data_IF_441130861081
#
_entry.id   IF_441130861081
#
_cell.length_a   1.000
_cell.length_b   1.000
_cell.length_c   1.000
_cell.angle_alpha   90.00
_cell.angle_beta   90.00
_cell.angle_gamma   90.00
#
_symmetry.space_group_name_H-M   'P 1'
#
loop_
_entity.id
_entity.type
_entity.pdbx_description
1 polymer ?
#
# COMPACT_ATOMS: atom_id res chain seq x y z
N UNK A 1 -19.13 -25.22 10.64
CA UNK A 1 -18.05 -23.67 11.55
C UNK A 1 -19.16 -22.58 11.95
N UNK A 2 -18.62 -22.32 13.78
CA UNK A 2 -19.01 -20.48 13.36
C UNK A 2 -18.68 -19.74 12.24
N UNK A 3 -19.79 -18.77 12.24
CA UNK A 3 -19.78 -17.93 11.18
C UNK A 3 -18.74 -17.01 11.80
N UNK A 4 -18.11 -16.27 11.01
CA UNK A 4 -17.00 -15.20 10.68
C UNK A 4 -16.98 -14.59 11.48
N UNK A 5 -18.56 -13.90 12.25
CA UNK A 5 -19.18 -12.82 12.99
C UNK A 5 -19.00 -13.47 14.34
N UNK A 6 -19.25 -14.57 14.68
CA UNK A 6 -19.18 -15.45 15.80
C UNK A 6 -17.41 -15.78 16.38
N UNK A 7 -16.89 -15.68 15.36
CA UNK A 7 -15.34 -16.02 15.98
C UNK A 7 -14.90 -14.60 16.34
N UNK A 8 -15.11 -13.65 15.47
CA UNK A 8 -14.65 -12.14 15.51
C UNK A 8 -15.33 -11.67 17.05
N UNK A 9 -16.93 -12.11 17.43
CA UNK A 9 -17.31 -11.71 18.82
C UNK A 9 -16.18 -12.59 20.25
N UNK A 10 -16.37 -14.05 19.76
CA UNK A 10 -15.58 -14.72 20.29
C UNK A 10 -14.15 -13.83 21.08
N UNK A 11 -13.13 -13.59 20.30
CA UNK A 11 -11.74 -12.80 20.03
C UNK A 11 -11.88 -11.95 20.51
N UNK A 12 -12.97 -10.65 20.65
CA UNK A 12 -12.91 -9.72 21.04
C UNK A 12 -12.90 -9.70 22.26
N UNK A 13 -13.98 -10.98 22.76
CA UNK A 13 -14.25 -10.83 24.36
C UNK A 13 -13.19 -11.89 24.62
N UNK A 14 -12.60 -12.54 24.54
CA UNK A 14 -11.47 -12.68 25.09
C UNK A 14 -9.98 -11.89 25.29
N UNK A 15 -10.42 -11.45 24.22
CA UNK A 15 -9.10 -10.02 24.29
C UNK A 15 -9.34 -9.05 25.27
N UNK A 16 -10.59 -8.61 25.18
CA UNK A 16 -11.08 -7.41 26.08
C UNK A 16 -10.90 -7.89 27.69
N UNK A 17 -11.13 -9.55 28.06
CA UNK A 17 -11.48 -10.08 29.53
C UNK A 17 -9.71 -10.41 29.56
N UNK A 18 -8.72 -10.37 28.61
CA UNK A 18 -7.77 -10.57 29.10
C UNK A 18 -6.90 -9.58 29.45
N UNK A 19 -7.22 -8.49 28.50
CA UNK A 19 -7.03 -6.88 28.92
C UNK A 19 -7.45 -6.31 30.15
N UNK A 20 -8.13 -6.81 30.96
CA UNK A 20 -8.62 -6.12 31.99
C UNK A 20 -9.93 -4.94 31.70
N UNK A 21 -10.58 -4.84 30.53
CA UNK A 21 -11.12 -3.94 29.96
C UNK A 21 -13.12 -4.30 30.40
N UNK A 22 -13.33 -2.96 30.88
CA UNK A 22 -15.11 -3.28 30.54
C UNK A 22 -15.38 -3.49 29.27
N UNK A 23 -16.39 -3.27 29.27
CA UNK A 23 -17.05 -3.50 27.63
C UNK A 23 -17.25 -1.49 27.28
N UNK A 24 -17.46 -0.58 27.84
CA UNK A 24 -17.37 0.89 28.34
C UNK A 24 -16.40 1.04 28.01
N UNK A 25 -15.19 0.67 28.39
CA UNK A 25 -13.84 0.80 28.56
C UNK A 25 -13.28 0.69 26.29
N UNK A 26 -13.14 -0.64 26.24
CA UNK A 26 -13.36 -1.31 25.08
C UNK A 26 -14.01 -0.32 24.12
N UNK A 27 -15.30 0.23 24.08
CA UNK A 27 -16.04 0.59 23.57
C UNK A 27 -15.66 2.13 23.24
N UNK A 28 -15.34 3.01 24.68
CA UNK A 28 -14.18 4.27 23.90
C UNK A 28 -12.95 3.66 22.97
N UNK A 29 -12.36 3.04 23.63
CA UNK A 29 -10.97 3.18 22.69
C UNK A 29 -11.24 2.64 21.58
N UNK A 30 -12.25 2.06 21.07
CA UNK A 30 -12.69 1.12 19.76
C UNK A 30 -13.04 2.20 19.04
N UNK A 31 -13.95 3.54 19.74
CA UNK A 31 -14.91 4.42 19.12
C UNK A 31 -15.95 3.86 18.61
N UNK A 32 -16.95 3.15 19.21
CA UNK A 32 -18.31 3.07 18.96
C UNK A 32 -18.80 2.89 20.05
N UNK A 33 -20.45 2.62 20.24
CA UNK A 33 -21.45 3.17 20.85
C UNK A 33 -21.09 2.00 22.26
N UNK A 34 -20.96 2.26 23.13
CA UNK A 34 -21.44 1.32 24.87
C UNK A 34 -22.41 -0.02 23.87
N UNK A 35 -23.74 0.95 23.53
CA UNK A 35 -24.65 -0.45 23.76
C UNK A 35 -24.41 -0.83 22.11
N UNK A 36 -23.95 -0.56 21.34
CA UNK A 36 -23.48 -1.59 19.72
C UNK A 36 -22.50 -2.60 20.40
N UNK A 37 -21.81 -2.09 21.05
CA UNK A 37 -20.77 -2.91 21.44
C UNK A 37 -21.13 -3.95 22.80
N UNK A 38 -22.00 -3.54 23.07
CA UNK A 38 -22.75 -4.65 24.45
C UNK A 38 -24.05 -5.56 23.37
N UNK A 39 -24.29 -5.13 22.73
CA UNK A 39 -25.07 -5.88 21.76
C UNK A 39 -24.24 -6.71 20.82
N UNK A 40 -23.26 -6.24 20.65
CA UNK A 40 -21.96 -7.76 19.51
C UNK A 40 -21.99 -8.29 20.72
N UNK A 41 -21.45 -8.53 21.65
CA UNK A 41 -21.12 -8.93 22.65
C UNK A 41 -21.74 -9.88 23.07
N UNK A 42 -23.44 -9.59 23.37
CA UNK A 42 -24.45 -10.77 23.52
C UNK A 42 -24.48 -11.46 22.35
N UNK A 43 -24.29 -11.18 21.00
CA UNK A 43 -24.97 -12.24 19.78
C UNK A 43 -26.12 -11.66 19.32
N UNK A 44 -26.56 -10.43 19.74
CA UNK A 44 -28.46 -10.11 19.68
C UNK A 44 -28.28 -9.17 18.39
N UNK A 45 -26.75 -8.75 17.43
CA UNK A 45 -26.76 -8.99 16.16
C UNK A 45 -25.64 -8.85 15.51
N UNK A 46 -24.82 -8.78 14.24
CA UNK A 46 -24.04 -8.62 13.64
C UNK A 46 -23.35 -6.99 13.65
N UNK A 47 -22.03 -6.88 13.87
CA UNK A 47 -21.66 -5.69 14.12
C UNK A 47 -21.72 -4.92 12.73
N UNK A 48 -21.99 -3.65 12.34
CA UNK A 48 -22.32 -2.84 11.26
C UNK A 48 -20.66 -3.01 10.52
N UNK A 49 -20.50 -2.70 8.84
CA UNK A 49 -18.74 -2.38 8.75
C UNK A 49 -18.21 -1.88 9.15
N UNK A 50 -18.43 -0.61 9.57
CA UNK A 50 -17.85 0.13 10.87
C UNK A 50 -17.14 -0.48 11.69
N UNK A 51 -17.84 -0.68 12.42
CA UNK A 51 -17.90 -1.55 13.75
C UNK A 51 -16.97 -3.03 13.41
N UNK A 52 -17.19 -3.43 12.86
CA UNK A 52 -16.04 -4.69 11.99
C UNK A 52 -15.16 -4.18 11.86
N UNK A 53 -14.36 -3.24 11.31
CA UNK A 53 -13.35 -2.53 11.21
C UNK A 53 -12.18 -1.99 12.24
N UNK A 54 -12.83 -1.24 13.21
CA UNK A 54 -12.71 -0.86 14.45
C UNK A 54 -11.96 -1.94 15.46
N UNK A 55 -12.96 -2.76 15.82
CA UNK A 55 -12.62 -4.13 16.26
C UNK A 55 -11.81 -5.22 15.76
N UNK A 56 -11.37 -5.02 14.70
CA UNK A 56 -10.55 -6.24 13.78
C UNK A 56 -9.33 -5.37 13.81
N UNK A 57 -9.16 -3.89 13.90
CA UNK A 57 -8.26 -2.92 14.10
C UNK A 57 -7.74 -3.08 15.64
N UNK A 58 -8.49 -2.99 16.73
CA UNK A 58 -8.43 -3.29 17.79
C UNK A 58 -7.37 -4.62 17.89
N UNK A 59 -8.22 -5.97 17.20
CA UNK A 59 -7.77 -7.24 17.36
C UNK A 59 -6.09 -7.47 17.39
N UNK A 60 -5.99 -6.79 16.24
CA UNK A 60 -4.90 -7.26 15.29
C UNK A 60 -4.39 -8.47 14.90
N UNK A 61 -2.65 -8.99 15.79
CA UNK A 61 -2.83 -10.35 15.22
C UNK A 61 -3.12 -11.05 16.73
N UNK A 62 -3.90 -10.76 17.77
CA UNK A 62 -4.68 -11.11 18.67
C UNK A 62 -5.71 -11.75 17.77
N UNK A 63 -6.06 -11.37 16.98
CA UNK A 63 -7.51 -12.01 16.41
C UNK A 63 -6.76 -13.79 15.55
N UNK A 64 -5.89 -13.51 15.07
CA UNK A 64 -4.85 -14.72 14.57
C UNK A 64 -4.43 -16.05 15.40
N UNK A 65 -4.09 -15.49 16.79
CA UNK A 65 -4.11 -16.77 17.88
C UNK A 65 -5.28 -16.99 18.44
N UNK A 66 -5.93 -16.09 18.16
CA UNK A 66 -7.31 -16.44 18.88
C UNK A 66 -8.33 -17.47 17.49
N UNK A 67 -7.69 -17.76 16.68
CA UNK A 67 -7.99 -18.53 15.54
C UNK A 67 -9.29 -18.28 14.88
N UNK A 68 -9.13 -16.85 14.70
CA UNK A 68 -9.78 -16.14 13.59
C UNK A 68 -9.11 -16.80 12.32
N UNK A 69 -9.45 -17.70 11.34
CA UNK A 69 -9.19 -17.52 10.28
C UNK A 69 -9.77 -16.33 9.28
N UNK A 70 -8.75 -15.41 8.66
CA UNK A 70 -8.64 -14.69 7.99
C UNK A 70 -8.38 -15.15 6.67
N UNK A 71 -8.95 -16.20 6.63
CA UNK A 71 -9.08 -17.31 4.71
C UNK A 71 -9.15 -15.88 4.11
N UNK A 72 -10.28 -15.17 4.41
CA UNK A 72 -10.86 -14.25 3.37
C UNK A 72 -10.45 -12.77 3.52
N UNK A 73 -9.47 -12.63 4.20
CA UNK A 73 -8.29 -11.75 4.67
C UNK A 73 -7.37 -11.50 4.27
N UNK A 74 -7.07 -11.31 2.88
CA UNK A 74 -5.74 -11.44 2.02
C UNK A 74 -5.41 -10.27 2.33
N UNK A 75 -3.51 -10.59 2.91
CA UNK A 75 -2.94 -9.53 3.26
C UNK A 75 -2.27 -8.82 1.76
N UNK A 76 -3.41 -8.16 1.26
CA UNK A 76 -2.54 -7.78 0.04
C UNK A 76 -3.03 -6.09 0.00
N UNK A 77 -1.42 -5.27 0.13
CA UNK A 77 -1.85 -3.96 -0.65
C UNK A 77 -2.30 -4.00 -2.04
N UNK A 78 -2.99 -3.09 -2.43
CA UNK A 78 -3.50 -2.64 -3.48
C UNK A 78 -3.79 -1.37 -4.00
N UNK A 79 -3.13 -0.43 -4.27
CA UNK A 79 -3.68 0.96 -4.84
C UNK A 79 -4.98 1.23 -5.42
N UNK A 80 -6.14 1.56 -4.75
CA UNK A 80 -7.29 1.53 -5.94
C UNK A 80 -8.20 2.90 -5.89
N UNK A 81 -8.46 2.71 -6.90
CA UNK A 81 -9.38 4.43 -6.90
C UNK A 81 -10.34 4.24 -5.49
N UNK A 82 -10.70 5.37 -5.34
CA UNK A 82 -11.84 5.66 -4.08
C UNK A 82 -13.01 5.41 -4.38
N UNK A 83 -13.52 4.58 -5.58
CA UNK A 83 -14.88 3.39 -5.77
C UNK A 83 -14.18 2.32 -6.16
N UNK A 84 -13.64 1.59 -5.68
CA UNK A 84 -13.55 0.14 -6.22
C UNK A 84 -14.61 -0.64 -5.92
N UNK A 85 -15.03 -1.00 -6.93
CA UNK A 85 -16.45 -2.29 -6.83
C UNK A 85 -15.63 -3.21 -6.28
N UNK A 86 -16.61 -4.11 -5.54
CA UNK A 86 -16.95 -5.63 -4.39
C UNK A 86 -15.90 -6.76 -5.24
N UNK A 87 -16.39 -6.73 -6.69
CA UNK A 87 -16.11 -7.37 -7.46
C UNK A 87 -14.30 -7.45 -8.08
N UNK A 88 -13.68 -6.33 -8.02
CA UNK A 88 -12.75 -5.79 -7.92
C UNK A 88 -11.77 -6.66 -7.19
N UNK A 89 -12.35 -6.03 -6.25
CA UNK A 89 -11.28 -6.63 -4.77
C UNK A 89 -11.50 -7.90 -5.01
N UNK A 90 -12.13 -8.90 -4.78
CA UNK A 90 -12.39 -10.03 -5.10
C UNK A 90 -11.52 -10.80 -6.21
N UNK A 91 -11.64 -10.56 -7.16
CA UNK A 91 -10.73 -10.71 -8.24
C UNK A 91 -8.97 -10.99 -8.08
N UNK A 92 -9.21 -9.41 -7.27
CA UNK A 92 -7.91 -9.23 -7.04
C UNK A 92 -6.87 -10.37 -5.54
N UNK A 93 -8.16 -10.47 -4.77
CA UNK A 93 -7.69 -11.34 -4.08
C UNK A 93 -7.66 -12.54 -4.57
N UNK A 94 -8.66 -13.33 -5.57
CA UNK A 94 -8.01 -14.26 -6.27
C UNK A 94 -6.89 -14.81 -6.83
N UNK A 95 -6.59 -13.07 -7.72
CA UNK A 95 -5.04 -13.03 -7.97
C UNK A 95 -3.67 -13.24 -7.39
N UNK A 96 -4.02 -12.76 -5.99
CA UNK A 96 -3.11 -12.65 -4.94
C UNK A 96 -2.86 -14.73 -4.74
N UNK A 97 -3.90 -15.05 -4.70
CA UNK A 97 -3.94 -16.72 -4.06
C UNK A 97 -3.66 -17.42 -5.07
N UNK A 98 -3.72 -17.34 -5.65
CA UNK A 98 -3.25 -17.74 -7.50
C UNK A 98 -1.37 -17.82 -7.67
N UNK A 99 -0.56 -16.13 -6.96
CA UNK A 99 0.57 -16.08 -7.22
C UNK A 99 1.32 -16.89 -6.47
N UNK A 100 0.60 -16.65 -5.29
CA UNK A 100 1.42 -17.36 -4.01
C UNK A 100 0.74 -18.99 -3.86
N UNK A 101 0.17 -19.89 -4.71
CA UNK A 101 0.35 -21.19 -4.99
C UNK A 101 1.34 -21.38 -6.02
N UNK A 102 1.35 -20.64 -6.91
CA UNK A 102 2.74 -20.76 -8.08
C UNK A 102 3.87 -20.45 -7.48
N UNK A 103 4.02 -19.10 -6.68
CA UNK A 103 5.33 -19.49 -6.09
C UNK A 103 5.72 -20.15 -4.98
N UNK A 104 4.51 -20.91 -4.02
CA UNK A 104 4.91 -21.75 -3.44
C UNK A 104 5.28 -23.36 -3.97
N UNK A 105 4.61 -23.49 -5.22
CA UNK A 105 4.92 -25.20 -5.85
C UNK A 105 6.11 -24.58 -6.90
N UNK A 106 6.81 -23.61 -7.02
CA UNK A 106 8.05 -23.85 -7.54
C UNK A 106 9.52 -23.30 -6.39
N UNK A 107 9.36 -23.07 -5.03
CA UNK A 107 10.27 -23.34 -4.37
C UNK A 107 9.93 -25.11 -3.52
N UNK A 108 11.31 -25.56 -3.46
CA UNK A 108 11.41 -26.90 -2.64
C UNK A 108 10.70 -26.54 -1.07
N UNK A 109 10.82 -25.04 -0.89
CA UNK A 109 10.89 -25.26 0.64
C UNK A 109 9.06 -25.80 1.07
N UNK A 110 9.29 -26.31 1.70
CA UNK A 110 8.36 -27.45 2.85
C UNK A 110 7.72 -26.14 3.58
N UNK A 111 6.64 -25.80 2.96
CA UNK A 111 5.52 -25.36 3.94
C UNK A 111 5.18 -25.31 5.42
N UNK A 112 6.29 -25.34 5.83
CA UNK A 112 5.90 -24.66 7.52
C UNK A 112 5.39 -23.77 7.70
N UNK A 113 4.06 -23.81 8.24
CA UNK A 113 3.34 -22.76 8.78
C UNK A 113 3.85 -21.78 9.62
N UNK A 114 4.89 -20.90 9.30
CA UNK A 114 5.31 -20.10 9.97
C UNK A 114 4.25 -18.72 10.25
N UNK A 115 3.54 -18.70 11.29
CA UNK A 115 3.03 -17.38 11.68
C UNK A 115 3.68 -16.22 11.08
N UNK A 116 3.15 -14.84 10.26
CA UNK A 116 4.45 -13.98 9.52
C UNK A 116 5.29 -13.11 11.27
N UNK A 117 6.45 -13.20 10.79
CA UNK A 117 7.26 -12.18 11.80
C UNK A 117 6.44 -11.70 12.66
N UNK A 118 6.74 -11.58 14.04
CA UNK A 118 5.93 -10.95 14.91
C UNK A 118 5.78 -9.22 14.84
N UNK A 119 4.41 -8.94 14.67
CA UNK A 119 3.99 -7.57 13.94
C UNK A 119 4.57 -7.08 15.11
N UNK A 120 4.27 -5.25 14.87
CA UNK A 120 4.82 -4.55 16.04
C UNK A 120 4.39 -4.56 17.22
N UNK A 121 4.93 -4.39 17.91
CA UNK A 121 4.35 -4.20 19.76
C UNK A 121 3.52 -3.20 19.45
N UNK A 122 2.71 -3.24 20.25
CA UNK A 122 1.54 -1.79 20.02
C UNK A 122 2.27 -0.26 20.35
N UNK A 123 3.45 -0.15 20.40
CA UNK A 123 4.42 1.43 20.62
C UNK A 123 5.19 1.29 19.53
N UNK A 124 4.96 0.50 18.25
CA UNK A 124 5.60 0.94 17.12
C UNK A 124 4.58 1.54 15.84
N UNK A 125 4.89 3.08 16.76
CA UNK A 125 4.58 4.63 15.91
C UNK A 125 5.34 4.11 14.46
N UNK A 126 4.21 4.59 13.34
CA UNK A 126 5.07 4.39 11.95
C UNK A 126 5.58 5.76 12.30
N UNK A 127 7.36 5.04 11.87
CA UNK A 127 8.37 6.35 11.75
C UNK A 127 7.79 7.14 10.35
N UNK A 128 7.63 8.62 10.59
CA UNK A 128 7.50 9.26 9.99
C UNK A 128 9.05 10.16 9.68
N UNK A 129 9.22 9.90 8.04
CA UNK A 129 10.83 10.56 7.76
C UNK A 129 10.45 11.55 7.61
N UNK A 130 11.07 12.70 7.89
CA UNK A 130 11.52 14.09 7.38
C UNK A 130 11.35 14.60 5.87
N UNK A 131 11.15 15.09 5.49
CA UNK A 131 11.63 15.53 4.03
C UNK A 131 13.13 15.77 3.47
N UNK A 132 13.93 15.74 4.50
CA UNK A 132 15.33 16.36 4.33
C UNK A 132 15.87 14.34 4.12
N UNK A 133 15.07 13.74 5.04
CA UNK A 133 15.57 12.41 5.15
C UNK A 133 14.81 11.40 3.55
N UNK A 134 13.78 12.00 3.52
CA UNK A 134 13.35 11.24 2.21
C UNK A 134 14.23 11.48 0.65
N UNK A 135 14.52 13.21 0.85
CA UNK A 135 15.18 13.27 -0.13
C UNK A 135 17.07 12.47 -0.27
N UNK A 136 17.51 12.10 0.95
CA UNK A 136 18.83 11.97 0.80
C UNK A 136 18.37 10.55 0.87
N UNK A 137 17.80 9.38 0.89
CA UNK A 137 16.88 8.72 0.87
C UNK A 137 16.85 8.18 -0.63
N UNK A 138 16.20 9.10 -1.24
CA UNK A 138 16.16 8.94 -3.06
C UNK A 138 17.35 9.13 -3.75
N UNK A 139 18.44 10.24 -2.91
CA UNK A 139 19.50 10.70 -3.81
C UNK A 139 20.29 9.05 -3.65
N UNK A 140 20.63 8.77 -2.33
CA UNK A 140 21.79 7.34 -2.26
C UNK A 140 21.40 6.25 -2.84
N UNK A 141 19.79 5.79 -3.17
CA UNK A 141 19.44 4.58 -4.13
C UNK A 141 19.91 5.12 -5.24
N UNK A 142 19.91 6.57 -5.89
CA UNK A 142 19.98 6.31 -7.46
C UNK A 142 21.31 6.59 -7.17
N UNK A 143 22.26 7.04 -6.47
CA UNK A 143 23.40 7.12 -6.06
C UNK A 143 24.54 5.05 -6.26
N UNK A 144 23.50 4.28 -5.51
CA UNK A 144 23.76 3.03 -5.35
C UNK A 144 23.55 2.20 -6.87
N UNK A 145 22.64 2.67 -7.41
CA UNK A 145 22.60 2.72 -9.00
C UNK A 145 23.61 2.71 -10.02
N UNK A 146 24.65 4.08 -9.46
CA UNK A 146 25.27 4.71 -10.50
C UNK A 146 24.84 6.08 -11.38
N UNK A 147 23.56 6.03 -10.76
CA UNK A 147 22.73 7.23 -11.64
C UNK A 147 23.26 8.76 -11.67
N UNK A 148 23.56 9.60 -12.27
CA UNK A 148 23.32 11.20 -11.80
C UNK A 148 22.12 11.87 -12.16
N UNK A 149 21.94 12.88 -11.19
CA UNK A 149 20.74 13.28 -11.27
C UNK A 149 19.92 13.75 -12.67
N UNK A 150 20.82 13.76 -13.39
CA UNK A 150 20.38 14.38 -15.19
C UNK A 150 19.83 12.98 -15.56
N UNK A 151 20.06 11.82 -15.61
CA UNK A 151 19.64 11.12 -16.55
C UNK A 151 18.65 10.26 -15.66
N UNK A 152 17.53 9.87 -16.92
CA UNK A 152 16.19 9.06 -16.63
C UNK A 152 16.49 7.53 -15.94
N UNK A 153 15.22 7.06 -14.80
CA UNK A 153 15.48 6.09 -14.49
C UNK A 153 13.99 5.35 -15.09
N UNK A 154 14.39 3.90 -15.73
CA UNK A 154 13.60 3.34 -15.65
C UNK A 154 13.41 2.05 -14.88
N UNK A 155 12.65 2.58 -14.20
CA UNK A 155 12.06 1.75 -12.53
C UNK A 155 11.75 0.20 -13.07
N UNK A 156 10.88 0.21 -14.35
CA UNK A 156 10.51 -1.14 -15.22
C UNK A 156 10.96 -1.98 -15.36
N UNK A 157 12.96 -1.50 -15.36
CA UNK A 157 13.63 -2.54 -15.37
C UNK A 157 14.55 -2.64 -14.22
N UNK A 158 14.16 -2.43 -13.10
CA UNK A 158 14.90 -2.25 -11.45
C UNK A 158 14.51 -3.96 -11.17
N UNK A 159 15.38 -3.96 -10.83
CA UNK A 159 15.04 -5.89 -10.03
C UNK A 159 15.65 -5.41 -8.38
N UNK A 160 14.76 -6.10 -7.55
CA UNK A 160 15.09 -6.14 -5.89
C UNK A 160 15.46 -7.06 -5.50
N UNK A 161 16.03 -7.59 -4.77
CA UNK A 161 16.45 -8.55 -4.68
C UNK A 161 14.91 -9.21 -3.34
N UNK A 162 14.34 -10.12 -3.63
CA UNK A 162 13.70 -10.86 -2.88
C UNK A 162 12.12 -10.58 -3.89
N UNK A 163 11.62 -9.88 -4.31
CA UNK A 163 10.94 -8.78 -4.99
C UNK A 163 10.34 -9.42 -6.56
N UNK A 164 9.58 -10.21 -6.94
CA UNK A 164 8.89 -10.74 -8.27
C UNK A 164 8.25 -9.93 -8.93
N UNK A 165 8.31 -8.85 -10.27
CA UNK A 165 6.81 -8.41 -10.25
C UNK A 165 6.61 -8.53 -11.50
N UNK A 166 5.11 -9.12 -11.36
CA UNK A 166 4.39 -9.92 -12.13
C UNK A 166 3.64 -8.78 -12.97
N UNK A 167 3.63 -8.55 -14.43
CA UNK A 167 2.62 -8.03 -15.31
C UNK A 167 1.13 -9.00 -15.74
N UNK A 168 0.25 -7.87 -15.00
CA UNK A 168 -1.40 -8.88 -15.26
C UNK A 168 -1.31 -9.60 -17.07
N UNK A 169 -1.08 -9.05 -17.65
CA UNK A 169 -1.33 -9.85 -19.08
C UNK A 169 -0.39 -10.80 -19.01
N UNK A 170 0.79 -10.63 -19.00
CA UNK A 170 1.89 -12.08 -18.51
C UNK A 170 1.90 -13.13 -18.12
N UNK A 171 1.35 -12.73 -16.75
CA UNK A 171 1.07 -13.26 -15.47
C UNK A 171 0.30 -14.89 -16.37
N UNK A 172 1.23 -16.02 -16.48
CA UNK A 172 0.74 -17.48 -16.97
C UNK A 172 -0.46 -18.42 -15.66
N UNK A 173 -0.28 -17.92 -14.72
CA UNK A 173 -0.79 -18.40 -13.29
C UNK A 173 -2.01 -18.09 -13.00
N UNK A 174 -2.11 -16.94 -13.46
CA UNK A 174 -3.68 -16.53 -13.87
C UNK A 174 -4.77 -16.97 -15.19
N UNK A 175 -5.89 -17.49 -14.33
CA UNK A 175 -6.86 -17.52 -15.24
C UNK A 175 -7.20 -16.51 -16.32
N UNK A 176 -7.49 -17.06 -17.82
CA UNK A 176 -7.70 -15.55 -19.02
C UNK A 176 -8.78 -15.15 -18.23
N UNK A 177 -9.71 -15.60 -17.83
CA UNK A 177 -11.28 -15.00 -17.58
C UNK A 177 -10.98 -13.84 -16.39
N UNK A 178 -10.20 -14.14 -15.29
CA UNK A 178 -9.81 -13.18 -14.08
C UNK A 178 -8.63 -12.08 -14.87
N UNK A 179 -7.94 -12.43 -15.22
CA UNK A 179 -6.78 -11.51 -15.96
C UNK A 179 -7.95 -10.35 -17.25
N UNK A 180 -9.12 -10.68 -18.15
CA UNK A 180 -9.53 -10.20 -18.96
C UNK A 180 -10.32 -8.88 -17.41
N UNK A 181 -10.92 -9.39 -16.80
CA UNK A 181 -11.46 -9.14 -15.61
C UNK A 181 -10.73 -8.04 -15.26
N UNK A 182 -10.43 -8.01 -14.20
CA UNK A 182 -8.71 -7.10 -13.89
C UNK A 182 -8.78 -5.94 -14.67
N UNK A 183 -7.77 -6.39 -16.03
CA UNK A 183 -7.62 -5.25 -17.34
C UNK A 183 -8.11 -4.92 -18.09
N UNK A 184 -9.34 -5.30 -18.34
CA UNK A 184 -10.86 -4.75 -19.43
C UNK A 184 -11.71 -3.86 -18.20
N UNK A 185 -12.74 -4.79 -17.16
CA UNK A 185 -13.55 -4.19 -16.90
C UNK A 185 -13.47 -3.21 -15.74
N UNK A 186 -12.04 -3.45 -15.05
CA UNK A 186 -11.73 -2.45 -13.69
C UNK A 186 -9.82 -2.16 -14.10
N UNK A 187 -9.51 -2.11 -15.20
CA UNK A 187 -8.35 -1.56 -15.19
C UNK A 187 -7.92 0.30 -14.58
N UNK A 188 -9.00 0.41 -14.69
CA UNK A 188 -9.07 2.19 -13.95
C UNK A 188 -9.23 2.33 -12.33
N UNK A 189 -9.61 1.29 -11.84
CA UNK A 189 -9.81 0.76 -10.16
C UNK A 189 -8.85 0.24 -9.17
N UNK A 190 -7.81 0.11 -10.14
CA UNK A 190 -6.35 -0.36 -9.28
C UNK A 190 -5.14 -0.39 -9.95
N UNK A 191 -3.68 0.09 -9.44
CA UNK A 191 -2.72 0.19 -9.70
C UNK A 191 -1.57 -0.79 -9.95
N UNK A 192 -1.36 -1.58 -8.83
CA UNK A 192 -0.51 -2.64 -8.18
C UNK A 192 -0.95 -3.14 -7.34
N UNK A 193 -0.87 -4.27 -6.74
CA UNK A 193 -0.98 -5.30 -5.61
C UNK A 193 0.31 -5.59 -5.36
N UNK A 194 0.51 -5.63 -3.88
CA UNK A 194 1.49 -6.49 -3.15
C UNK A 194 1.03 -7.31 -2.53
N UNK A 195 2.11 -8.67 -2.15
CA UNK A 195 1.69 -9.73 -1.81
C UNK A 195 2.91 -10.32 -1.62
N UNK A 196 2.97 -10.99 -0.20
CA UNK A 196 4.19 -11.12 0.57
C UNK A 196 4.00 -12.63 0.76
N UNK A 197 5.20 -13.18 -0.21
CA UNK A 197 5.12 -15.01 -0.77
C UNK A 197 5.50 -15.89 0.83
N UNK A 198 5.97 -15.15 2.06
CA UNK A 198 6.60 -16.17 3.07
C UNK A 198 5.99 -15.21 4.45
N UNK A 199 6.60 -16.21 5.64
CA UNK A 199 5.80 -15.58 6.78
C UNK A 199 7.26 -14.49 7.08
N UNK A 200 8.37 -14.44 6.73
CA UNK A 200 9.58 -13.90 6.70
C UNK A 200 9.19 -12.43 6.32
N UNK A 201 8.34 -12.28 5.57
CA UNK A 201 8.71 -11.12 4.80
C UNK A 201 9.76 -10.25 3.84
N UNK A 202 10.78 -11.46 3.70
CA UNK A 202 11.69 -10.67 2.92
C UNK A 202 11.61 -11.35 1.15
N UNK A 203 9.76 -12.58 0.99
CA UNK A 203 9.71 -12.61 -0.93
C UNK A 203 8.52 -11.57 -0.78
N UNK A 204 8.59 -11.15 -1.87
CA UNK A 204 7.12 -10.46 -2.32
C UNK A 204 7.53 -10.91 -3.74
N UNK A 205 5.81 -10.72 -4.14
CA UNK A 205 5.02 -10.45 -5.68
C UNK A 205 4.19 -9.10 -5.67
N UNK A 206 5.04 -8.31 -6.52
CA UNK A 206 4.20 -7.56 -7.12
C UNK A 206 3.43 -7.68 -8.32
N UNK A 207 2.14 -7.44 -8.61
CA UNK A 207 1.32 -7.57 -9.73
C UNK A 207 0.91 -6.44 -9.94
N UNK A 208 1.93 -5.97 -10.86
CA UNK A 208 0.86 -4.60 -11.76
C UNK A 208 -0.23 -4.49 -12.83
N UNK A 209 -0.69 -3.45 -12.73
CA UNK A 209 -1.87 -3.34 -14.09
C UNK A 209 -0.83 -2.83 -14.99
N UNK A 210 -0.22 -3.77 -15.77
CA UNK A 210 -0.16 -2.95 -17.06
C UNK A 210 -0.82 -2.24 -18.39
N UNK A 211 -2.27 -2.43 -17.97
CA UNK A 211 -3.48 -1.72 -19.08
C UNK A 211 -2.92 -0.06 -18.76
N UNK A 212 -2.28 0.56 -17.82
CA UNK A 212 -2.16 1.76 -17.94
C UNK A 212 -0.94 2.34 -18.63
N UNK A 213 -0.41 3.55 -18.50
CA UNK A 213 0.65 4.01 -19.54
C UNK A 213 1.99 3.73 -18.61
N UNK A 214 3.15 3.80 -19.62
CA UNK A 214 4.51 3.57 -19.02
C UNK A 214 4.78 4.36 -17.64
N UNK A 215 4.07 5.53 -18.10
CA UNK A 215 5.02 6.52 -17.14
C UNK A 215 3.80 6.36 -15.84
N UNK A 216 2.46 6.11 -15.79
CA UNK A 216 2.15 5.45 -14.32
C UNK A 216 2.61 3.89 -14.54
N UNK A 217 3.27 3.08 -14.76
CA UNK A 217 3.25 1.62 -14.34
C UNK A 217 4.96 2.06 -14.05
N UNK A 218 5.87 3.02 -13.79
CA UNK A 218 6.73 3.64 -13.68
C UNK A 218 7.22 4.21 -11.97
N UNK A 219 5.89 5.10 -12.01
CA UNK A 219 5.73 5.65 -10.76
C UNK A 219 5.44 4.37 -9.32
N UNK A 220 4.54 3.72 -9.81
CA UNK A 220 3.57 2.72 -9.36
C UNK A 220 4.53 1.53 -8.99
N UNK A 221 5.17 0.99 -10.05
CA UNK A 221 5.86 -0.18 -9.67
C UNK A 221 7.59 0.29 -8.37
N UNK A 222 7.75 1.43 -8.57
CA UNK A 222 8.81 2.37 -7.60
C UNK A 222 8.25 2.53 -6.05
N UNK A 223 7.05 2.89 -6.15
CA UNK A 223 6.53 2.80 -5.10
C UNK A 223 6.31 1.47 -4.03
N UNK A 224 6.34 0.81 -4.81
CA UNK A 224 5.57 -0.43 -3.93
C UNK A 224 7.03 -1.14 -3.74
N UNK A 225 7.81 -0.96 -4.46
CA UNK A 225 9.38 -1.15 -4.24
C UNK A 225 9.77 -0.05 -2.97
N UNK A 226 9.39 1.14 -2.52
CA UNK A 226 10.17 2.04 -1.80
C UNK A 226 9.12 1.56 -0.77
N UNK A 227 7.89 0.61 -0.92
CA UNK A 227 7.09 0.10 0.85
C UNK A 227 7.51 -1.18 1.21
N UNK A 228 8.40 -2.03 0.60
CA UNK A 228 8.72 -2.80 0.89
C UNK A 228 10.58 -2.61 1.65
N UNK A 229 11.29 -1.72 0.57
CA UNK A 229 12.70 -1.18 0.93
C UNK A 229 12.61 -0.22 2.56
N UNK A 230 11.81 0.49 2.75
CA UNK A 230 11.16 1.40 4.35
C UNK A 230 10.93 -0.06 5.43
N UNK A 231 10.81 -1.69 4.63
CA UNK A 231 9.92 -2.01 5.83
C UNK A 231 8.47 -2.05 6.30
N UNK A 232 7.68 -0.79 5.50
CA UNK A 232 6.11 -0.81 6.07
C UNK A 232 5.82 -2.03 5.74
N UNK A 233 4.64 -2.22 6.90
CA UNK A 233 4.03 -3.07 6.94
C UNK A 233 2.89 -2.85 6.72
N UNK A 234 1.82 -4.14 6.55
CA UNK A 234 0.61 -4.26 6.63
C UNK A 234 -0.45 -4.42 7.81
N UNK A 235 -0.12 -3.07 8.43
CA UNK A 235 -1.00 -3.07 9.46
C UNK A 235 -1.89 -2.32 10.07
N UNK A 236 -2.84 -1.87 8.84
CA UNK A 236 -4.05 -0.98 8.71
C UNK A 236 -5.06 -2.17 8.39
N UNK A 237 -6.29 -2.59 8.98
CA UNK A 237 -7.19 -3.31 8.31
C UNK A 237 -8.47 -2.32 7.47
N UNK A 238 -8.31 -2.83 6.28
CA UNK A 238 -9.46 -1.86 5.94
C UNK A 238 -10.63 -2.54 5.28
N UNK A 239 -11.43 -2.45 5.40
CA UNK A 239 -12.36 -3.07 4.38
C UNK A 239 -12.70 -2.30 3.18
N UNK A 240 -12.14 -2.81 2.04
CA UNK A 240 -12.54 -2.36 0.75
C UNK A 240 -13.78 -2.97 -0.22
N UNK A 241 -14.87 -2.48 -0.23
CA UNK A 241 -16.27 -3.11 -0.44
C UNK A 241 -16.94 -4.38 0.34
N UNK A 242 -16.93 -5.68 -0.10
CA UNK A 242 -17.22 -6.48 0.86
C UNK A 242 -16.05 -7.50 1.38
N UNK A 243 -14.95 -7.28 1.11
CA UNK A 243 -13.74 -7.90 1.38
C UNK A 243 -12.72 -6.74 2.33
N UNK A 244 -12.55 -7.43 3.25
CA UNK A 244 -11.00 -7.06 4.21
C UNK A 244 -9.67 -7.49 3.93
N UNK A 245 -8.67 -6.10 3.51
CA UNK A 245 -7.65 -6.17 3.51
C UNK A 245 -6.52 -5.67 4.60
N UNK A 246 -5.73 -5.57 4.15
CA UNK A 246 -4.67 -4.94 5.05
C UNK A 246 -3.99 -3.66 4.01
N UNK A 247 -3.76 -2.58 5.05
CA UNK A 247 -3.17 -1.63 3.99
C UNK A 247 -2.19 -1.21 4.89
N UNK A 248 -1.49 -0.56 3.83
CA UNK A 248 -0.27 0.70 5.04
C UNK A 248 -0.87 1.93 5.46
N UNK A 249 -0.02 2.37 6.69
CA UNK A 249 -0.55 3.54 7.21
C UNK A 249 -0.67 5.12 6.14
N UNK A 250 -1.44 6.01 6.35
CA UNK A 250 -1.56 7.23 5.26
C UNK A 250 -0.08 8.00 5.62
N UNK A 251 0.80 7.68 6.63
CA UNK A 251 2.18 8.22 6.24
C UNK A 251 3.50 7.49 5.68
N UNK A 252 2.46 6.07 6.05
CA UNK A 252 3.93 5.15 4.75
C UNK A 252 3.46 5.72 3.43
N UNK A 253 2.51 5.71 3.06
CA UNK A 253 1.54 6.16 1.61
C UNK A 253 2.27 7.00 1.40
N UNK A 254 2.29 8.02 1.90
CA UNK A 254 3.14 9.54 1.93
C UNK A 254 4.20 9.27 1.49
N UNK A 255 5.05 8.32 2.30
CA UNK A 255 6.79 8.86 2.19
C UNK A 255 7.04 7.69 0.74
N UNK A 256 6.44 6.80 0.56
CA UNK A 256 6.78 5.68 -0.30
C UNK A 256 6.68 6.39 -1.97
N UNK A 257 5.20 7.28 -2.07
CA UNK A 257 4.75 7.84 -2.67
C UNK A 257 5.76 9.47 -3.28
N UNK A 258 6.29 9.82 -1.96
CA UNK A 258 7.18 10.79 -2.19
C UNK A 258 8.22 10.27 -2.91
N UNK A 259 9.17 9.19 -1.95
CA UNK A 259 9.91 8.80 -2.72
C UNK A 259 10.09 8.46 -3.72
N UNK A 260 9.18 7.42 -4.53
CA UNK A 260 8.84 7.15 -6.09
C UNK A 260 9.20 8.15 -6.86
N UNK A 261 8.77 9.62 -6.36
CA UNK A 261 8.64 10.66 -7.42
C UNK A 261 10.17 11.18 -7.17
N UNK A 262 10.52 11.43 -6.07
CA UNK A 262 12.04 11.57 -5.95
C UNK A 262 13.02 11.29 -6.62
N UNK A 263 12.58 9.82 -6.69
CA UNK A 263 13.56 8.86 -7.31
C UNK A 263 13.50 8.86 -8.71
N UNK A 264 12.65 9.43 -9.31
CA UNK A 264 12.29 9.76 -10.36
C UNK A 264 12.14 10.74 -11.11
N UNK A 265 12.32 11.74 -10.20
CA UNK A 265 12.70 13.49 -10.45
C UNK A 265 13.10 13.98 -9.45
N UNK A 266 14.60 13.89 -9.45
CA UNK A 266 15.56 14.05 -8.18
C UNK A 266 15.32 15.80 -8.45
N UNK A 267 15.95 16.17 -7.09
CA UNK A 267 15.64 17.43 -6.26
C UNK A 267 16.74 18.47 -7.28
N UNK A 268 18.01 17.93 -7.56
CA UNK A 268 18.89 18.82 -8.54
C UNK A 268 18.01 19.31 -10.19
N UNK A 269 17.94 18.21 -10.21
CA UNK A 269 17.53 18.03 -12.01
C UNK A 269 15.77 19.00 -11.96
N UNK A 270 15.21 18.76 -11.24
CA UNK A 270 14.01 20.00 -11.28
C UNK A 270 13.90 20.74 -10.54
N UNK A 271 15.27 21.42 -10.01
CA UNK A 271 15.78 22.56 -9.82
C UNK A 271 16.35 23.32 -11.22
N UNK A 272 17.07 22.40 -11.74
CA UNK A 272 17.96 23.45 -13.21
C UNK A 272 16.98 23.11 -13.93
N UNK A 273 15.94 22.83 -14.33
CA UNK A 273 14.89 22.44 -15.31
C UNK A 273 13.55 23.88 -15.15
N UNK A 274 13.67 24.32 -13.43
CA UNK A 274 12.77 25.08 -13.49
C UNK A 274 13.56 26.44 -13.68
N UNK A 275 14.50 26.61 -13.28
CA UNK A 275 15.47 27.53 -13.63
C UNK A 275 15.53 28.29 -14.96
N UNK A 276 16.00 26.83 -15.72
CA UNK A 276 16.25 26.62 -17.76
C UNK A 276 14.38 27.05 -17.99
N UNK A 277 13.39 27.36 -17.25
CA UNK A 277 12.19 27.43 -17.61
C UNK A 277 11.55 26.81 -18.31
N UNK A 278 12.25 25.73 -18.34
CA UNK A 278 11.31 23.91 -18.65
C UNK A 278 10.24 23.77 -18.99
N UNK A 279 8.98 23.39 -19.31
CA UNK A 279 7.71 23.03 -18.89
C UNK A 279 7.51 21.97 -18.13
N UNK A 280 6.47 21.57 -17.57
CA UNK A 280 6.20 20.56 -17.06
C UNK A 280 6.05 19.29 -18.01
N UNK A 281 5.89 19.48 -19.01
CA UNK A 281 5.90 17.90 -20.21
C UNK A 281 6.85 18.05 -20.51
N UNK A 282 8.23 19.32 -20.75
CA UNK A 282 9.57 17.89 -21.26
C UNK A 282 10.05 18.26 -20.10
N UNK A 283 9.85 18.64 -18.94
CA UNK A 283 10.39 17.63 -18.01
C UNK A 283 9.78 15.97 -17.92
N UNK A 284 8.87 16.09 -18.05
CA UNK A 284 7.86 14.68 -18.28
C UNK A 284 8.03 13.89 -19.17
N UNK A 285 8.72 14.29 -20.32
CA UNK A 285 9.28 13.58 -21.38
C UNK A 285 10.72 13.08 -21.03
N UNK A 286 11.71 13.96 -21.02
CA UNK A 286 13.11 13.80 -20.50
C UNK A 286 13.02 12.51 -19.46
N UNK A 287 12.13 12.65 -18.63
CA UNK A 287 12.36 11.53 -17.13
C UNK A 287 11.71 10.21 -17.28
N UNK A 288 10.40 10.26 -18.62
CA UNK A 288 9.84 9.29 -18.61
C UNK A 288 8.70 9.19 -18.00
N UNK A 289 7.52 10.57 -17.51
CA UNK A 289 6.91 10.61 -16.22
C UNK A 289 5.83 11.25 -16.83
N UNK A 290 4.86 11.18 -16.03
CA UNK A 290 3.68 12.44 -16.26
C UNK A 290 3.72 14.02 -15.69
N UNK A 291 3.58 14.96 -16.75
CA UNK A 291 3.15 16.13 -16.76
C UNK A 291 2.57 15.90 -15.15
N UNK A 292 1.26 16.08 -14.05
CA UNK A 292 1.23 15.78 -12.84
C UNK A 292 1.98 15.13 -11.74
N UNK A 293 3.01 14.15 -12.18
CA UNK A 293 4.17 13.56 -11.24
C UNK A 293 5.01 14.99 -11.06
N UNK A 294 5.61 15.45 -12.08
CA UNK A 294 6.58 16.62 -12.65
C UNK A 294 5.79 17.99 -11.63
N UNK A 295 4.82 18.37 -11.68
CA UNK A 295 3.80 19.38 -11.34
C UNK A 295 3.74 18.93 -9.64
N UNK A 296 3.52 17.97 -9.30
CA UNK A 296 3.34 17.36 -7.93
C UNK A 296 4.85 17.66 -7.33
N UNK A 297 5.94 17.25 -8.03
CA UNK A 297 7.29 17.34 -7.55
C UNK A 297 7.59 18.87 -7.23
N UNK A 298 7.39 19.35 -8.61
CA UNK A 298 7.92 21.08 -7.96
C UNK A 298 6.77 21.80 -6.65
N UNK A 299 5.72 21.31 -7.06
CA UNK A 299 5.00 22.00 -5.20
C UNK A 299 5.36 21.46 -4.36
N UNK A 300 6.02 19.92 -4.36
CA UNK A 300 6.71 19.61 -3.00
C UNK A 300 8.10 20.03 -2.79
N UNK A 301 8.54 20.64 -3.75
CA UNK A 301 9.49 21.26 -3.69
C UNK A 301 10.06 22.44 -3.35
N UNK A 302 8.76 22.99 -3.48
CA UNK A 302 8.65 24.59 -2.88
C UNK A 302 8.59 25.97 -4.23
N UNK A 303 9.06 25.10 -5.46
CA UNK A 303 9.37 25.77 -6.66
C UNK A 303 8.24 26.63 -7.74
N UNK A 304 6.75 25.97 -7.29
CA UNK A 304 5.65 25.83 -7.83
C UNK A 304 5.99 27.86 -8.46
N UNK A 305 5.79 28.69 -7.58
CA UNK A 305 6.06 30.04 -7.98
C UNK A 305 6.85 30.52 -8.78
N UNK A 306 8.08 30.04 -8.98
CA UNK A 306 9.39 30.19 -9.91
C UNK A 306 9.07 29.40 -10.99
N UNK A 307 8.30 28.28 -11.57
CA UNK A 307 7.95 27.64 -12.68
C UNK A 307 6.87 28.39 -13.25
N UNK A 308 6.01 28.80 -12.77
CA UNK A 308 4.76 29.46 -13.03
C UNK A 308 5.30 30.96 -13.19
N UNK A 309 6.52 31.41 -13.09
CA UNK A 309 6.95 32.87 -13.07
C UNK A 309 6.04 34.13 -12.72
N UNK A 310 5.75 33.57 -11.45
CA UNK A 310 4.98 34.31 -10.74
C UNK A 310 5.75 35.55 -9.86
N UNK A 311 5.83 36.59 -9.88
CA UNK A 311 6.49 37.42 -9.23
C UNK A 311 6.12 38.12 -7.89
N UNK A 312 6.25 38.59 -6.89
CA UNK A 312 5.84 38.77 -5.70
C UNK A 312 6.60 40.35 -5.37
N UNK A 313 6.45 41.46 -5.17
CA UNK A 313 6.53 42.39 -4.84
C UNK A 313 5.56 43.43 -3.34
N UNK A 314 6.68 43.81 -2.50
CA UNK A 314 5.75 45.04 -1.89
C UNK A 314 5.09 46.03 -2.62
N UNK A 315 3.56 46.26 -2.06
CA UNK A 315 3.51 47.74 -2.84
C UNK A 315 4.08 48.44 -2.35
N UNK A 316 4.58 49.27 -3.03
CA UNK A 316 4.71 50.66 -2.73
C UNK A 316 3.91 51.57 -2.55
N UNK A 317 4.27 52.40 -0.96
CA UNK A 317 2.93 53.52 -0.34
C UNK A 317 3.68 54.01 -1.06
#
# INVERSE_FOLDING_TARGET
MPSFEAQLISAIRKKREAAGLSIRALASVVGISFSTLARIERGEGAPDNNSKIRLLAWLGETGEKAGLKFDNVAFVHFRAAKNVRSWTVHALLRAADCIRRDALSSSDETAEGHAPPNGPSADDEAVTLSKEELEKAAERFRKDLGLSPDQPLDSLKLKVEGVEVYKLAETKSLEPTLVRKLHMESGDEWSAMSVPLNGSGDRWAVLLNDSHTKERQRVTVLEEYWHILLGHKLTKIARVAEAYGRTYDKAEEHDAYYLASATLLPKPAIIKAVNAKQSSAAIAQKFGTSAELVDYRIKRLGLWRDHVGKKVALASD
#
